data_IF_392663962534
#
_entry.id   IF_392663962534
#
_cell.length_a   1.000
_cell.length_b   1.000
_cell.length_c   1.000
_cell.angle_alpha   90.00
_cell.angle_beta   90.00
_cell.angle_gamma   90.00
#
_symmetry.space_group_name_H-M   'P 1'
#
loop_
_entity.id
_entity.type
_entity.pdbx_description
1 polymer ?
#
# COMPACT_ATOMS: atom_id res chain seq x y z
N UNK A 1 3.87 -27.49 -25.48
CA UNK A 1 4.56 -27.88 -24.55
C UNK A 1 4.70 -26.23 -24.09
N UNK A 2 5.12 -26.02 -22.55
CA UNK A 2 5.85 -24.76 -22.31
C UNK A 2 7.01 -25.24 -22.56
N UNK A 3 7.93 -23.29 -22.92
CA UNK A 3 9.32 -23.63 -22.92
C UNK A 3 9.65 -24.10 -21.61
N UNK A 4 10.82 -24.81 -21.19
CA UNK A 4 11.36 -24.74 -19.80
C UNK A 4 12.11 -23.76 -19.21
N UNK A 5 12.40 -22.35 -19.67
CA UNK A 5 12.54 -21.29 -19.41
C UNK A 5 10.96 -20.55 -18.89
N UNK A 6 10.52 -20.57 -19.61
CA UNK A 6 8.75 -20.06 -19.26
C UNK A 6 8.54 -21.00 -17.89
N UNK A 7 8.40 -22.11 -17.46
CA UNK A 7 8.20 -22.57 -16.38
C UNK A 7 9.34 -22.39 -15.59
N UNK A 8 10.19 -22.15 -15.48
CA UNK A 8 11.39 -21.61 -14.49
C UNK A 8 11.16 -20.29 -14.14
N UNK A 9 10.88 -19.33 -14.86
CA UNK A 9 10.39 -17.56 -14.54
C UNK A 9 8.77 -17.71 -14.42
N UNK A 10 8.11 -18.31 -14.28
CA UNK A 10 6.87 -18.61 -13.61
C UNK A 10 6.79 -19.00 -12.33
N UNK A 11 8.02 -19.94 -11.91
CA UNK A 11 8.33 -20.42 -10.57
C UNK A 11 8.97 -19.29 -9.50
N UNK A 12 9.64 -18.24 -10.41
CA UNK A 12 10.38 -17.35 -10.03
C UNK A 12 9.59 -16.63 -9.40
N UNK A 13 8.94 -16.05 -10.35
CA UNK A 13 8.08 -14.98 -10.34
C UNK A 13 6.61 -15.27 -9.41
N UNK A 14 6.00 -16.85 -8.19
CA UNK A 14 5.53 -16.96 -7.78
C UNK A 14 5.75 -17.05 -6.58
N UNK A 15 7.50 -17.35 -6.21
CA UNK A 15 8.03 -17.20 -5.33
C UNK A 15 8.35 -15.68 -4.93
N UNK A 16 8.63 -14.83 -5.71
CA UNK A 16 8.75 -13.51 -5.34
C UNK A 16 7.34 -12.89 -5.12
N UNK A 17 6.22 -13.44 -5.50
CA UNK A 17 5.00 -13.11 -4.91
C UNK A 17 4.29 -13.13 -3.74
N UNK A 18 5.30 -14.65 -3.27
CA UNK A 18 4.25 -14.79 -1.51
C UNK A 18 5.28 -14.29 -1.07
N UNK A 19 7.01 -13.73 -1.04
CA UNK A 19 7.70 -13.33 -0.37
C UNK A 19 7.30 -12.05 -0.46
N UNK A 20 6.61 -11.52 -1.31
CA UNK A 20 5.59 -10.31 -1.23
C UNK A 20 5.01 -9.72 -0.33
N UNK A 21 3.93 -11.02 -0.20
CA UNK A 21 2.77 -10.76 0.46
C UNK A 21 3.20 -11.33 1.58
N UNK A 22 4.56 -12.28 2.17
CA UNK A 22 4.69 -12.37 3.75
C UNK A 22 5.24 -11.08 4.15
N UNK A 23 6.19 -10.10 3.66
CA UNK A 23 6.77 -9.31 3.77
C UNK A 23 5.59 -7.93 4.17
N UNK A 24 4.66 -8.17 3.00
CA UNK A 24 3.62 -7.15 3.79
C UNK A 24 3.08 -7.46 4.97
N UNK A 25 2.68 -8.61 5.41
CA UNK A 25 1.80 -8.88 6.50
C UNK A 25 2.64 -8.98 7.78
N UNK A 26 3.88 -9.12 7.15
CA UNK A 26 4.47 -9.32 8.57
C UNK A 26 5.26 -7.32 8.81
N UNK A 27 4.96 -6.52 8.36
CA UNK A 27 5.14 -5.19 8.22
C UNK A 27 4.02 -4.37 8.14
N UNK A 28 2.55 -4.50 8.04
CA UNK A 28 1.67 -3.50 7.85
C UNK A 28 1.26 -3.18 8.74
N UNK A 29 1.16 -3.98 9.86
CA UNK A 29 0.82 -3.59 10.98
C UNK A 29 0.75 -2.33 12.09
N UNK A 30 1.75 -1.69 11.90
CA UNK A 30 1.81 -0.46 12.07
C UNK A 30 1.47 0.94 11.54
N UNK A 31 1.45 0.44 10.39
CA UNK A 31 1.25 1.34 9.13
C UNK A 31 -0.60 1.05 9.39
N UNK A 32 -0.81 0.06 9.26
CA UNK A 32 -2.64 -0.43 9.19
C UNK A 32 -3.23 0.35 10.77
N UNK A 33 -2.04 0.19 12.11
CA UNK A 33 -2.55 1.14 12.95
C UNK A 33 -2.67 2.46 13.26
N UNK A 34 -1.70 3.18 12.44
CA UNK A 34 -1.52 4.29 12.61
C UNK A 34 -3.01 4.82 11.12
N UNK A 35 -3.22 4.28 10.18
CA UNK A 35 -3.95 4.35 9.16
C UNK A 35 -5.49 4.13 9.55
N UNK A 36 -5.71 3.33 10.62
CA UNK A 36 -6.76 2.92 11.52
C UNK A 36 -7.35 4.53 12.40
N UNK A 37 -5.86 4.78 12.83
CA UNK A 37 -6.21 6.23 13.66
C UNK A 37 -6.69 7.44 13.43
N UNK A 38 -5.99 7.85 12.08
CA UNK A 38 -5.60 9.08 11.59
C UNK A 38 -7.30 8.90 10.99
N UNK A 39 -8.28 8.11 10.65
CA UNK A 39 -9.57 7.04 9.77
C UNK A 39 -10.47 7.87 11.02
N UNK A 40 -9.88 7.56 12.24
CA UNK A 40 -11.14 7.80 13.16
C UNK A 40 -11.12 9.29 13.98
N UNK A 41 -10.07 9.90 13.85
CA UNK A 41 -9.66 11.07 13.72
C UNK A 41 -10.55 12.02 12.88
N UNK A 42 -10.18 11.64 11.39
CA UNK A 42 -10.88 12.51 10.26
C UNK A 42 -12.61 12.56 10.59
N UNK A 43 -13.11 11.62 10.90
CA UNK A 43 -14.52 10.95 11.00
C UNK A 43 -14.87 11.82 12.41
N UNK A 44 -14.16 12.27 13.44
CA UNK A 44 -13.99 12.97 14.50
C UNK A 44 -14.22 14.49 14.11
N UNK A 45 -13.09 14.66 13.55
CA UNK A 45 -12.79 15.79 13.14
C UNK A 45 -14.19 17.02 11.99
N UNK A 46 -14.78 15.88 11.41
CA UNK A 46 -15.71 16.00 10.18
C UNK A 46 -17.47 16.17 10.89
N UNK A 47 -17.16 15.29 12.81
CA UNK A 47 -18.38 15.69 13.49
C UNK A 47 -18.32 16.98 14.12
N UNK A 48 -17.60 17.19 14.85
CA UNK A 48 -17.18 18.39 15.47
C UNK A 48 -17.28 19.87 14.35
N UNK A 49 -16.47 19.69 12.86
CA UNK A 49 -16.82 20.70 12.09
C UNK A 49 -18.06 20.84 11.77
N UNK A 50 -18.77 19.70 11.57
CA UNK A 50 -20.50 19.95 11.20
C UNK A 50 -21.58 21.05 12.33
N UNK A 51 -21.01 20.18 13.64
CA UNK A 51 -21.55 20.97 14.28
C UNK A 51 -21.27 22.52 15.23
N UNK A 52 -19.97 22.13 14.56
CA UNK A 52 -19.50 23.98 14.85
C UNK A 52 -19.89 25.37 13.82
N UNK A 53 -20.43 24.54 12.33
CA UNK A 53 -20.54 25.64 11.74
C UNK A 53 -21.94 26.23 11.42
N UNK A 54 -22.91 25.71 12.60
CA UNK A 54 -24.27 25.83 13.38
C UNK A 54 -24.03 27.08 14.33
N UNK A 55 -22.84 27.43 14.99
CA UNK A 55 -23.04 28.19 16.26
C UNK A 55 -21.58 29.00 15.95
N UNK A 56 -21.58 30.26 16.04
CA UNK A 56 -20.28 31.22 16.26
C UNK A 56 -19.73 31.33 17.34
N UNK A 57 -18.78 30.03 17.64
CA UNK A 57 -18.11 29.73 18.89
C UNK A 57 -16.82 29.92 18.04
N UNK A 58 -15.31 30.31 18.88
CA UNK A 58 -14.29 30.33 19.33
C UNK A 58 -14.51 28.89 19.75
N UNK A 59 -14.11 27.85 18.93
CA UNK A 59 -13.84 25.89 19.53
C UNK A 59 -12.84 25.42 19.47
N UNK A 60 -12.53 25.59 20.87
CA UNK A 60 -11.12 25.51 21.48
C UNK A 60 -10.99 23.47 21.33
N UNK A 61 -12.29 22.76 21.09
CA UNK A 61 -12.69 21.25 20.72
C UNK A 61 -12.02 21.10 19.12
N UNK A 62 -12.42 22.26 18.50
CA UNK A 62 -12.18 22.42 17.27
C UNK A 62 -10.71 22.11 16.52
N UNK A 63 -10.10 23.23 17.61
CA UNK A 63 -8.65 23.18 17.55
C UNK A 63 -8.43 22.28 17.81
N UNK A 64 -8.17 21.71 18.96
CA UNK A 64 -7.53 20.55 19.52
C UNK A 64 -7.93 19.41 19.01
N UNK A 65 -8.64 19.18 17.86
CA UNK A 65 -8.94 17.53 17.21
C UNK A 65 -8.29 17.81 15.99
N UNK A 66 -8.10 18.99 15.47
CA UNK A 66 -7.08 19.46 14.31
C UNK A 66 -5.77 19.39 14.67
N UNK A 67 -5.41 19.64 15.61
CA UNK A 67 -3.76 19.57 15.88
C UNK A 67 -3.76 17.88 16.64
N UNK A 68 -4.67 17.07 17.16
CA UNK A 68 -4.75 15.45 16.89
C UNK A 68 -4.53 14.90 15.46
N UNK A 69 -5.34 15.72 14.87
CA UNK A 69 -5.60 15.08 13.21
C UNK A 69 -3.96 15.37 12.75
N UNK A 70 -3.63 16.80 12.95
CA UNK A 70 -1.88 16.62 11.65
C UNK A 70 -1.22 15.45 12.82
N UNK A 71 -1.23 15.29 13.99
CA UNK A 71 -0.37 14.02 14.52
C UNK A 71 -0.51 12.85 13.98
N UNK A 72 -1.80 12.82 13.94
CA UNK A 72 -2.49 11.41 13.26
C UNK A 72 -1.69 11.14 11.52
N UNK A 73 -1.38 12.38 10.96
CA UNK A 73 -1.82 12.45 9.92
C UNK A 73 -0.07 12.45 9.96
N UNK A 74 1.04 12.86 10.37
CA UNK A 74 2.60 12.83 10.26
C UNK A 74 2.80 11.65 10.41
N UNK A 75 2.24 10.83 11.99
CA UNK A 75 2.85 9.53 12.31
C UNK A 75 2.12 8.74 10.69
N UNK A 76 1.24 8.79 10.23
CA UNK A 76 0.61 7.95 9.13
C UNK A 76 1.57 7.42 7.94
N UNK A 77 1.71 9.21 7.37
CA UNK A 77 3.33 9.03 6.78
C UNK A 77 4.52 8.93 6.98
N UNK A 78 5.01 8.77 8.91
CA UNK A 78 6.11 8.51 8.64
C UNK A 78 6.24 6.70 8.59
N UNK A 79 5.01 5.92 9.23
CA UNK A 79 5.07 4.48 9.12
C UNK A 79 4.60 4.14 7.74
N UNK A 80 3.81 4.94 6.62
CA UNK A 80 3.74 4.22 5.58
C UNK A 80 5.57 4.48 4.69
N UNK A 81 5.72 5.45 4.89
CA UNK A 81 7.25 5.48 4.75
C UNK A 81 8.16 4.67 5.13
N UNK A 82 8.44 4.19 6.42
CA UNK A 82 8.89 3.03 6.99
C UNK A 82 8.32 1.86 5.84
N UNK A 83 7.29 1.41 6.25
CA UNK A 83 6.75 0.28 5.75
C UNK A 83 6.99 -0.02 4.22
N UNK A 84 6.81 1.44 3.57
CA UNK A 84 7.79 1.64 1.72
C UNK A 84 8.84 1.20 1.51
N UNK A 85 10.01 1.37 2.63
CA UNK A 85 11.17 0.96 2.41
C UNK A 85 11.76 -0.39 2.39
N UNK A 86 10.72 -1.02 3.22
CA UNK A 86 10.81 -2.91 3.86
C UNK A 86 10.23 -2.96 2.05
N UNK A 87 8.88 -2.84 1.70
CA UNK A 87 8.06 -3.51 0.68
C UNK A 87 8.30 -3.36 -0.51
N UNK A 88 8.94 -2.04 -0.63
CA UNK A 88 9.31 -1.44 -2.48
C UNK A 88 10.28 -2.61 -3.29
N UNK A 89 11.53 -3.06 -2.52
CA UNK A 89 12.07 -3.66 -3.22
C UNK A 89 11.67 -4.96 -3.66
N UNK A 90 10.49 -5.48 -2.81
CA UNK A 90 9.95 -6.84 -3.08
C UNK A 90 9.23 -6.83 -4.17
N UNK A 91 8.18 -5.92 -3.98
CA UNK A 91 7.73 -5.56 -5.31
C UNK A 91 8.14 -4.75 -6.40
N UNK A 92 8.64 -3.90 -6.01
CA UNK A 92 9.97 -3.95 -8.33
C UNK A 92 10.45 -5.29 -8.47
N UNK A 93 10.90 -5.97 -7.52
CA UNK A 93 11.33 -7.51 -7.76
C UNK A 93 10.15 -8.62 -8.68
N UNK A 94 9.07 -8.32 -7.94
CA UNK A 94 7.94 -9.34 -8.66
C UNK A 94 7.41 -8.63 -10.20
N UNK A 95 7.44 -7.64 -10.05
CA UNK A 95 6.87 -6.64 -10.93
C UNK A 95 8.10 -6.53 -12.21
N UNK A 96 9.42 -6.97 -11.85
CA UNK A 96 10.29 -7.29 -13.25
C UNK A 96 9.64 -8.64 -13.65
N UNK A 97 10.10 -9.49 -12.95
CA UNK A 97 9.45 -11.06 -13.47
C UNK A 97 8.15 -11.02 -13.99
N UNK A 98 6.68 -10.99 -13.69
CA UNK A 98 5.90 -10.35 -14.24
C UNK A 98 5.82 -9.62 -15.30
N UNK A 99 6.63 -9.24 -15.87
CA UNK A 99 6.84 -7.83 -16.96
C UNK A 99 7.92 -9.09 -18.27
N UNK A 100 8.78 -9.69 -17.48
CA UNK A 100 9.94 -10.82 -18.21
C UNK A 100 8.81 -11.72 -18.50
N UNK A 101 7.72 -12.48 -17.99
CA UNK A 101 7.13 -13.24 -18.35
C UNK A 101 6.33 -13.30 -18.94
N UNK A 102 5.23 -12.35 -19.26
CA UNK A 102 3.95 -12.12 -19.65
C UNK A 102 4.90 -11.21 -21.56
N UNK A 103 6.32 -10.55 -21.74
CA UNK A 103 7.02 -10.70 -22.90
C UNK A 103 6.78 -12.03 -23.50
N UNK A 104 7.67 -13.04 -22.58
CA UNK A 104 8.01 -14.35 -22.98
C UNK A 104 6.85 -14.52 -23.76
N UNK A 105 5.73 -15.14 -22.97
CA UNK A 105 4.44 -15.37 -23.50
C UNK A 105 3.92 -14.86 -24.61
N UNK A 106 4.35 -13.38 -24.84
CA UNK A 106 3.55 -12.66 -25.96
C UNK A 106 4.53 -13.54 -27.31
N UNK A 107 5.81 -13.72 -27.12
CA UNK A 107 7.11 -14.29 -28.17
C UNK A 107 6.52 -15.87 -28.30
N UNK A 108 5.93 -16.26 -27.22
CA UNK A 108 6.25 -17.93 -27.41
C UNK A 108 4.40 -18.02 -28.54
N UNK A 109 3.68 -17.39 -28.36
CA UNK A 109 2.06 -16.96 -29.30
C UNK A 109 2.48 -16.39 -30.19
N UNK A 110 3.53 -15.69 -30.85
CA UNK A 110 3.66 -15.52 -32.37
C UNK A 110 4.53 -16.15 -32.77
N UNK A 111 5.41 -17.21 -32.26
CA UNK A 111 6.23 -18.05 -32.66
C UNK A 111 5.38 -19.45 -32.76
N UNK A 112 4.84 -19.81 -32.30
CA UNK A 112 3.89 -20.54 -32.31
C UNK A 112 2.64 -20.69 -33.82
N UNK A 113 2.79 -19.24 -34.06
CA UNK A 113 1.97 -18.98 -35.59
C UNK A 113 2.35 -19.04 -36.92
N UNK A 114 3.54 -19.19 -36.81
CA UNK A 114 4.74 -18.97 -38.07
C UNK A 114 4.74 -20.85 -38.60
#
# INVERSE_FOLDING_TARGET
MTSPTLRSLSRKKNLAKMKLYEIMNENSQEWEVARKLLRNYEKRFIKIWRKNSELHYQNQELFWCGEELIKCILEEKTKDKEFKKIYKPYFDNYKKLEKEYNLLKILQKKGDKK
#
